data_IF_338343314183
#
_entry.id   IF_338343314183
#
_cell.length_a   1.000
_cell.length_b   1.000
_cell.length_c   1.000
_cell.angle_alpha   90.00
_cell.angle_beta   90.00
_cell.angle_gamma   90.00
#
_symmetry.space_group_name_H-M   'P 1'
#
loop_
_entity.id
_entity.type
_entity.pdbx_description
1 polymer ?
#
# COMPACT_ATOMS: atom_id res chain seq x y z
N UNK A 1 19.10 -8.16 -7.09
CA UNK A 1 17.92 -7.81 -6.41
C UNK A 1 18.16 -6.52 -5.25
N UNK A 2 17.22 -5.61 -5.25
CA UNK A 2 17.35 -4.30 -3.77
C UNK A 2 16.27 -4.16 -2.86
N UNK A 3 16.76 -4.22 -1.89
CA UNK A 3 16.29 -4.33 -0.26
C UNK A 3 15.86 -2.77 -0.19
N UNK A 4 14.44 -2.18 -0.33
CA UNK A 4 14.49 -0.42 0.10
C UNK A 4 13.83 -0.22 1.97
N UNK A 5 14.67 0.50 2.32
CA UNK A 5 14.63 0.68 4.11
C UNK A 5 14.18 -0.82 4.51
N UNK A 6 15.59 -1.58 4.69
CA UNK A 6 15.54 -3.23 5.54
C UNK A 6 14.92 -2.32 7.35
N UNK A 7 13.96 -2.73 7.58
CA UNK A 7 13.56 -2.42 9.02
C UNK A 7 14.77 -3.22 9.91
N UNK A 8 15.47 -1.98 10.86
CA UNK A 8 16.50 -2.95 11.76
C UNK A 8 15.62 -3.40 13.26
N UNK A 9 14.36 -3.66 12.86
CA UNK A 9 12.93 -3.96 14.22
C UNK A 9 12.54 -5.22 13.81
N UNK A 10 12.21 -5.24 12.67
CA UNK A 10 11.24 -6.27 12.30
C UNK A 10 11.95 -7.41 10.77
N UNK A 11 11.45 -8.27 11.04
CA UNK A 11 11.87 -9.50 9.44
C UNK A 11 11.87 -8.70 8.68
N UNK A 12 11.84 -7.33 7.77
CA UNK A 12 11.37 -6.53 6.30
C UNK A 12 11.41 -5.86 6.16
N UNK A 13 11.57 -5.15 4.53
CA UNK A 13 11.65 -4.25 4.29
C UNK A 13 10.69 -3.39 4.00
N UNK A 14 10.82 -1.94 3.54
CA UNK A 14 9.80 -1.29 3.21
C UNK A 14 9.20 -1.68 1.82
N UNK A 15 10.47 -2.33 0.71
CA UNK A 15 9.93 -2.58 -0.67
C UNK A 15 11.07 -3.34 -1.18
N UNK A 16 10.90 -4.43 -2.04
CA UNK A 16 11.88 -5.25 -2.99
C UNK A 16 11.64 -5.07 -4.25
N UNK A 17 12.60 -4.49 -4.88
CA UNK A 17 13.32 -4.46 -6.52
C UNK A 17 13.80 -5.80 -6.91
N UNK A 18 13.19 -6.40 -7.98
CA UNK A 18 14.10 -7.75 -8.82
C UNK A 18 13.57 -6.99 -10.16
N UNK A 19 14.32 -8.42 -11.05
CA UNK A 19 14.55 -8.11 -12.45
C UNK A 19 14.78 -7.18 -12.98
N UNK A 20 15.44 -5.73 -12.17
CA UNK A 20 15.46 -4.78 -12.48
C UNK A 20 14.40 -3.79 -12.72
N UNK A 21 12.92 -4.07 -12.51
CA UNK A 21 11.98 -3.12 -12.39
C UNK A 21 10.57 -3.46 -11.79
N UNK A 22 10.54 -4.71 -10.75
CA UNK A 22 9.59 -4.85 -10.49
C UNK A 22 9.70 -4.48 -8.85
N UNK A 23 8.78 -3.94 -8.41
CA UNK A 23 8.81 -3.57 -6.85
C UNK A 23 7.74 -4.40 -6.51
N UNK A 24 7.39 -4.61 -5.00
CA UNK A 24 6.49 -5.06 -4.19
C UNK A 24 6.90 -4.38 -2.95
N UNK A 25 5.82 -4.24 -2.77
CA UNK A 25 5.63 -3.64 -1.04
C UNK A 25 4.16 -3.79 -0.58
N UNK A 26 4.32 -3.76 0.49
CA UNK A 26 3.09 -3.78 1.85
C UNK A 26 2.87 -2.72 2.78
N UNK A 27 1.95 -1.90 2.76
CA UNK A 27 1.89 -1.06 3.20
C UNK A 27 0.45 -0.92 4.47
N UNK A 28 0.78 -0.64 5.39
CA UNK A 28 -0.40 -0.10 6.24
C UNK A 28 -0.72 1.24 6.53
N UNK A 29 -1.62 1.58 7.56
CA UNK A 29 -2.19 2.95 8.00
C UNK A 29 -0.83 2.90 9.09
N UNK A 30 0.00 2.23 9.23
CA UNK A 30 0.69 2.80 10.69
C UNK A 30 1.67 3.50 10.04
N UNK A 31 1.83 4.83 10.54
CA UNK A 31 3.34 5.61 10.44
C UNK A 31 4.52 5.31 10.66
N UNK A 32 5.50 5.32 10.04
CA UNK A 32 6.92 5.29 10.51
C UNK A 32 7.04 5.75 11.99
N UNK A 33 7.24 4.84 12.40
CA UNK A 33 8.00 4.90 14.34
C UNK A 33 6.25 5.18 15.04
N UNK A 34 5.42 4.67 14.71
CA UNK A 34 4.41 3.99 15.22
C UNK A 34 4.05 3.06 15.85
N UNK A 35 3.05 2.50 17.41
CA UNK A 35 2.56 1.45 16.98
C UNK A 35 1.23 1.13 16.60
N UNK A 36 0.69 2.20 16.29
CA UNK A 36 -0.81 2.00 16.04
C UNK A 36 -1.10 2.76 14.72
N UNK A 37 -2.49 2.08 13.67
CA UNK A 37 -2.81 2.87 12.65
C UNK A 37 -2.93 4.62 13.35
N UNK A 38 -3.16 5.32 12.08
CA UNK A 38 -3.47 6.53 12.56
C UNK A 38 -5.21 6.37 13.01
N UNK A 39 -5.37 7.25 13.83
CA UNK A 39 -6.79 7.24 14.15
C UNK A 39 -7.97 7.60 12.90
N UNK A 40 -9.03 7.27 13.18
CA UNK A 40 -9.76 7.85 12.00
C UNK A 40 -10.36 6.77 11.21
N UNK A 41 -10.48 5.91 11.51
CA UNK A 41 -10.72 3.98 10.70
C UNK A 41 -10.49 4.01 9.20
N UNK A 42 -10.88 3.39 8.81
CA UNK A 42 -10.24 2.59 7.02
C UNK A 42 -10.35 4.08 6.49
N UNK A 43 -10.85 5.44 6.27
CA UNK A 43 -10.80 6.20 5.21
C UNK A 43 -9.16 6.80 5.48
N UNK A 44 -8.97 7.21 6.81
CA UNK A 44 -7.52 7.75 7.37
C UNK A 44 -6.58 6.82 7.14
N UNK A 45 -6.64 5.62 7.58
CA UNK A 45 -5.54 4.50 6.73
C UNK A 45 -5.23 4.40 5.55
N UNK A 46 -6.17 4.67 4.87
CA UNK A 46 -6.19 4.46 3.15
C UNK A 46 -5.37 5.95 3.10
N UNK A 47 -5.43 6.39 3.42
CA UNK A 47 -4.78 8.02 2.83
C UNK A 47 -3.83 7.73 3.54
N UNK A 48 -3.31 7.52 4.81
CA UNK A 48 -2.32 7.53 5.02
C UNK A 48 -1.12 6.01 3.97
N UNK A 49 -2.07 5.02 3.66
CA UNK A 49 -1.27 3.63 2.68
C UNK A 49 -0.78 4.60 1.34
N UNK A 50 -1.63 5.29 0.90
CA UNK A 50 -1.44 6.37 -0.34
C UNK A 50 -0.11 7.22 0.05
N UNK A 51 0.20 7.96 0.89
CA UNK A 51 1.26 8.54 1.44
C UNK A 51 2.02 8.15 1.36
N UNK A 52 1.75 6.50 2.00
CA UNK A 52 3.56 5.86 2.32
C UNK A 52 3.98 5.22 0.80
N UNK A 53 3.07 4.80 0.13
CA UNK A 53 3.01 4.44 -1.43
C UNK A 53 3.60 5.26 -2.29
N UNK A 54 3.31 6.73 -2.26
CA UNK A 54 3.74 7.47 -2.87
C UNK A 54 5.60 8.24 -2.68
N UNK A 55 5.74 8.28 -1.39
CA UNK A 55 7.04 8.09 -0.98
C UNK A 55 8.12 7.48 -1.50
N UNK A 56 7.79 5.65 -1.40
CA UNK A 56 8.66 4.47 -1.92
C UNK A 56 8.41 4.11 -3.62
N UNK A 57 7.49 4.88 -4.25
CA UNK A 57 7.61 4.93 -5.43
C UNK A 57 8.24 6.15 -6.07
N UNK A 58 8.22 7.20 -5.01
CA UNK A 58 9.16 8.09 -5.42
C UNK A 58 10.85 8.29 -4.77
N UNK A 59 11.01 7.57 -4.24
CA UNK A 59 12.37 6.17 -4.27
C UNK A 59 12.76 5.67 -5.06
N UNK A 60 12.13 4.69 -5.49
CA UNK A 60 12.25 4.03 -6.47
C UNK A 60 12.50 4.69 -8.43
N UNK A 61 12.09 6.13 -8.28
CA UNK A 61 11.99 6.81 -9.53
C UNK A 61 10.71 6.92 -10.28
N UNK A 62 9.71 6.74 -9.12
CA UNK A 62 8.38 6.21 -9.98
C UNK A 62 7.27 6.95 -9.40
N UNK A 63 5.56 6.70 -9.48
CA UNK A 63 4.92 7.12 -9.48
C UNK A 63 3.58 6.18 -9.49
N UNK A 64 2.91 6.75 -9.05
CA UNK A 64 1.32 5.68 -8.92
C UNK A 64 1.27 5.28 -10.21
N UNK A 65 1.17 5.77 -11.53
CA UNK A 65 0.90 5.15 -12.54
C UNK A 65 1.36 4.12 -12.49
N UNK A 66 2.60 3.50 -12.13
CA UNK A 66 3.71 2.55 -12.47
C UNK A 66 3.10 1.26 -11.86
N UNK A 67 2.27 0.83 -10.47
CA UNK A 67 0.35 0.05 -10.04
C UNK A 67 0.10 -0.78 -11.25
N UNK A 68 0.37 -1.83 -10.93
CA UNK A 68 0.07 -2.79 -11.75
C UNK A 68 -1.01 -3.83 -11.23
N UNK A 69 -0.98 -3.62 -9.93
CA UNK A 69 -1.44 -4.67 -9.31
C UNK A 69 -1.85 -4.39 -7.86
N UNK A 70 -2.82 -4.26 -6.93
CA UNK A 70 -3.20 -3.99 -5.61
C UNK A 70 -3.87 -5.37 -5.08
N UNK A 71 -3.79 -5.61 -4.35
CA UNK A 71 -4.76 -6.60 -2.93
C UNK A 71 -4.85 -5.56 -1.93
N UNK A 72 -5.96 -5.89 -1.70
CA UNK A 72 -6.26 -4.93 -0.18
C UNK A 72 -6.67 -5.95 0.41
N UNK A 73 -7.08 -5.28 2.03
CA UNK A 73 -6.90 -6.80 2.91
C UNK A 73 -7.93 -5.44 4.21
N UNK A 74 -9.00 -6.10 4.32
CA UNK A 74 -9.86 -5.23 4.99
C UNK A 74 -10.71 -5.87 6.16
N UNK A 75 -10.74 -5.29 7.39
CA UNK A 75 -11.20 -6.24 9.08
C UNK A 75 -12.62 -6.63 8.75
N UNK A 76 -13.31 -5.45 7.87
CA UNK A 76 -14.82 -5.41 7.65
C UNK A 76 -15.10 -5.13 6.53
N UNK A 77 -14.63 -6.13 5.14
CA UNK A 77 -14.71 -5.69 4.13
C UNK A 77 -16.42 -5.32 2.98
N UNK A 78 -17.30 -6.18 3.60
CA UNK A 78 -18.99 -5.59 3.56
C UNK A 78 -18.95 -4.50 3.90
N UNK A 79 -18.81 -4.01 5.58
CA UNK A 79 -19.03 -2.66 5.58
C UNK A 79 -18.33 -1.38 4.97
N UNK A 80 -17.06 -1.51 5.01
CA UNK A 80 -15.98 -0.07 4.39
C UNK A 80 -15.56 -0.60 2.54
N UNK A 81 -15.83 -1.49 2.32
CA UNK A 81 -15.95 -1.40 0.66
C UNK A 81 -16.31 -0.24 0.12
N UNK A 82 -17.00 0.47 0.04
CA UNK A 82 -17.70 1.19 -0.67
C UNK A 82 -16.96 2.74 -0.58
N UNK A 83 -16.33 2.86 0.70
CA UNK A 83 -15.68 3.99 1.30
C UNK A 83 -14.19 4.18 0.85
N UNK A 84 -13.69 2.87 0.53
CA UNK A 84 -12.25 2.34 0.17
C UNK A 84 -12.45 2.55 -1.88
N UNK A 85 -13.48 2.27 -2.10
CA UNK A 85 -13.90 2.12 -3.48
C UNK A 85 -13.27 3.91 -3.88
N UNK A 86 -14.35 5.25 -3.37
CA UNK A 86 -14.26 6.19 -2.87
C UNK A 86 -13.37 6.84 -3.10
N UNK A 87 -12.17 6.50 -2.06
CA UNK A 87 -10.57 7.04 -2.09
C UNK A 87 -9.32 6.30 -3.25
N UNK A 88 -10.17 5.03 -3.14
CA UNK A 88 -8.91 4.68 -4.86
C UNK A 88 -9.43 5.23 -5.49
N UNK A 89 -10.72 5.49 -6.27
CA UNK A 89 -10.77 5.96 -7.39
C UNK A 89 -10.30 7.23 -7.65
N UNK A 90 -10.76 7.72 -6.63
CA UNK A 90 -9.93 9.34 -6.77
C UNK A 90 -8.19 9.75 -6.51
N UNK A 91 -7.47 8.36 -6.27
CA UNK A 91 -6.59 8.19 -6.04
C UNK A 91 -5.84 8.30 -7.56
N UNK A 92 -6.64 6.88 -7.47
CA UNK A 92 -5.74 6.02 -9.41
C UNK A 92 -6.47 7.19 -10.41
N UNK A 93 -7.44 7.08 -10.40
CA UNK A 93 -7.98 8.29 -11.62
C UNK A 93 -8.42 7.13 -12.77
N UNK A 94 -8.50 7.29 -14.13
CA UNK A 94 -9.07 6.46 -15.02
C UNK A 94 -8.29 5.88 -15.57
N UNK A 95 -6.92 5.27 -15.03
CA UNK A 95 -6.37 4.22 -14.98
C UNK A 95 -6.18 3.34 -13.66
N UNK A 96 -7.30 2.64 -13.18
CA UNK A 96 -6.93 1.59 -11.85
C UNK A 96 -6.38 0.29 -12.76
N UNK A 97 -5.15 -0.16 -11.72
CA UNK A 97 -4.80 -1.14 -11.70
C UNK A 97 -5.55 -2.54 -11.28
N UNK A 98 -4.86 -3.67 -11.97
CA UNK A 98 -5.83 -4.98 -11.17
C UNK A 98 -5.86 -4.93 -10.48
N UNK A 99 -7.40 -4.62 -9.08
CA UNK A 99 -7.31 -5.06 -7.57
C UNK A 99 -8.37 -6.24 -7.44
N UNK A 100 -7.63 -6.67 -5.97
CA UNK A 100 -8.66 -8.05 -5.69
C UNK A 100 -8.83 -6.92 -4.14
N UNK A 101 -10.17 -7.02 -3.33
CA UNK A 101 -10.15 -6.74 -1.89
C UNK A 101 -10.74 -8.49 -1.22
N UNK A 102 -10.07 -8.32 -0.27
CA UNK A 102 -10.60 -9.77 0.99
C UNK A 102 -10.61 -9.20 2.38
N UNK A 103 -11.69 -9.75 2.78
CA UNK A 103 -12.00 -9.37 4.39
C UNK A 103 -11.14 -10.39 5.44
N UNK A 104 -10.44 -10.16 6.35
CA UNK A 104 -9.62 -11.02 6.76
C UNK A 104 -9.49 -10.47 8.62
N UNK A 105 -8.42 -11.03 9.00
CA UNK A 105 -8.49 -10.83 10.52
C UNK A 105 -7.14 -9.91 10.13
N UNK A 106 -7.12 -8.78 11.05
CA UNK A 106 -5.62 -7.68 11.25
C UNK A 106 -5.11 -7.70 12.27
N UNK A 107 -3.91 -7.23 12.54
CA UNK A 107 -3.38 -6.90 14.09
C UNK A 107 -3.26 -6.13 14.04
N UNK A 108 -3.11 -5.32 15.82
CA UNK A 108 -3.21 -3.98 15.98
C UNK A 108 -4.11 -2.82 15.11
N UNK A 109 -5.40 -3.20 15.48
CA UNK A 109 -6.41 -2.83 15.30
C UNK A 109 -6.67 -2.04 13.82
N UNK A 110 -5.67 -2.91 12.86
CA UNK A 110 -5.77 -1.99 11.70
C UNK A 110 -6.93 -2.08 10.87
N UNK A 111 -7.42 -1.69 10.39
CA UNK A 111 -8.99 -1.65 9.29
C UNK A 111 -8.54 -1.78 7.99
N UNK A 112 -7.69 -1.60 7.49
CA UNK A 112 -6.58 -2.41 6.28
C UNK A 112 -5.49 -2.27 5.68
N UNK A 113 -5.25 -3.24 5.41
CA UNK A 113 -3.55 -3.59 4.95
C UNK A 113 -3.75 -4.02 3.34
N UNK A 114 -2.45 -3.17 2.37
CA UNK A 114 -2.64 -3.48 1.27
C UNK A 114 -1.24 -3.42 0.27
N UNK A 115 -1.20 -4.54 -0.67
CA UNK A 115 -0.26 -5.11 -1.12
C UNK A 115 0.08 -4.64 -2.54
N UNK A 116 1.45 -3.79 -2.99
CA UNK A 116 0.99 -3.25 -4.47
C UNK A 116 2.60 -4.20 -5.36
N UNK A 117 2.29 -3.95 -6.51
CA UNK A 117 3.16 -4.60 -7.51
C UNK A 117 3.17 -3.48 -8.48
N UNK A 118 4.65 -2.92 -8.36
CA UNK A 118 4.64 -1.77 -9.62
C UNK A 118 5.47 -2.46 -10.50
N UNK A 119 5.39 -1.99 -11.70
CA UNK A 119 6.36 -2.24 -13.15
C UNK A 119 7.13 -0.74 -13.09
N UNK A 120 8.41 -0.73 -12.54
CA UNK A 120 8.97 0.93 -12.50
C UNK A 120 9.84 1.23 -14.41
N UNK A 121 9.62 2.50 -14.55
CA UNK A 121 9.99 2.79 -15.84
C UNK A 121 11.26 2.20 -16.39
N UNK A 122 11.65 2.01 -17.42
CA UNK A 122 12.96 1.43 -18.02
C UNK A 122 14.05 2.84 -17.73
N UNK A 123 15.02 2.30 -17.55
CA UNK A 123 16.50 3.22 -16.62
C UNK A 123 17.06 3.34 -18.24
#
# INVERSE_FOLDING_TARGET
MEFLNPSGKFPFSDAVIYSGRILETVITGIPDGAEFPVPGGVEAELHEIFRQLDEVLAQAGATKTAIVSVRLYLADVNAEIGKVNQIYREYFGSHPPNRRAYGVTLQRGMRIEAAFVAELPAK
#
